data_IF_826558891324
#
_entry.id   IF_826558891324
#
_cell.length_a   1.000
_cell.length_b   1.000
_cell.length_c   1.000
_cell.angle_alpha   90.00
_cell.angle_beta   90.00
_cell.angle_gamma   90.00
#
_symmetry.space_group_name_H-M   'P 1'
#
loop_
_entity.id
_entity.type
_entity.pdbx_description
1 polymer ?
#
# COMPACT_ATOMS: atom_id res chain seq x y z
N UNK A 1 -10.56 -22.17 -37.03
CA UNK A 1 -10.24 -22.46 -36.00
C UNK A 1 -9.01 -21.53 -35.13
N UNK A 2 -9.35 -20.81 -34.24
CA UNK A 2 -8.36 -19.72 -33.41
C UNK A 2 -9.05 -20.42 -32.27
N UNK A 3 -8.25 -21.22 -31.37
CA UNK A 3 -9.08 -21.50 -30.03
C UNK A 3 -7.73 -21.63 -29.10
N UNK A 4 -7.28 -20.05 -29.00
CA UNK A 4 -6.36 -19.33 -28.30
C UNK A 4 -6.59 -17.81 -28.25
N UNK A 5 -7.99 -17.96 -27.27
CA UNK A 5 -7.64 -16.43 -26.93
C UNK A 5 -8.70 -16.45 -25.36
N UNK A 6 -9.01 -17.20 -24.44
CA UNK A 6 -9.79 -17.45 -23.50
C UNK A 6 -9.30 -17.32 -22.37
N UNK A 7 -7.73 -17.37 -22.22
CA UNK A 7 -6.96 -17.66 -21.48
C UNK A 7 -6.00 -16.15 -20.58
N UNK A 8 -6.59 -14.70 -21.00
CA UNK A 8 -6.31 -13.70 -21.06
C UNK A 8 -7.51 -12.54 -20.03
N UNK A 9 -8.60 -13.62 -19.14
CA UNK A 9 -9.42 -12.92 -18.64
C UNK A 9 -9.93 -13.13 -17.42
N UNK A 10 -8.71 -13.23 -16.96
CA UNK A 10 -8.45 -13.68 -14.74
C UNK A 10 -7.68 -12.46 -14.36
N UNK A 11 -7.94 -11.28 -14.49
CA UNK A 11 -7.11 -10.25 -13.82
C UNK A 11 -8.06 -9.09 -12.83
N UNK A 12 -9.19 -9.37 -12.65
CA UNK A 12 -10.07 -9.03 -11.72
C UNK A 12 -10.36 -9.46 -10.64
N UNK A 13 -10.01 -11.07 -10.22
CA UNK A 13 -10.95 -10.84 -8.99
C UNK A 13 -9.69 -10.77 -7.52
N UNK A 14 -10.67 -10.13 -7.51
CA UNK A 14 -10.09 -9.47 -5.87
C UNK A 14 -9.36 -10.37 -4.68
N UNK A 15 -8.32 -10.76 -5.24
CA UNK A 15 -7.38 -11.10 -3.72
C UNK A 15 -7.23 -10.69 -2.73
N UNK A 16 -7.52 -11.08 -1.38
CA UNK A 16 -7.55 -10.75 -0.43
C UNK A 16 -6.16 -10.83 -0.68
N UNK A 17 -5.50 -9.20 0.54
CA UNK A 17 -4.32 -9.30 0.44
C UNK A 17 -3.25 -9.72 1.45
N UNK A 18 -4.57 -10.31 2.66
CA UNK A 18 -4.06 -10.51 3.83
C UNK A 18 -5.16 -11.51 4.64
N UNK A 19 -5.26 -12.16 5.56
CA UNK A 19 -6.24 -12.91 6.38
C UNK A 19 -7.43 -12.09 6.96
N UNK A 20 -7.24 -11.11 6.34
CA UNK A 20 -8.45 -9.79 6.63
C UNK A 20 -9.28 -9.35 5.28
N UNK A 21 -10.71 -9.37 5.25
CA UNK A 21 -10.82 -9.18 3.80
C UNK A 21 -10.92 -8.10 2.77
N UNK A 22 -9.89 -7.25 2.79
CA UNK A 22 -9.29 -5.96 1.80
C UNK A 22 -9.08 -6.57 0.78
N UNK A 23 -9.71 -6.22 -0.09
CA UNK A 23 -9.19 -6.16 -1.94
C UNK A 23 -7.88 -5.32 -1.97
N UNK A 24 -7.07 -6.00 -3.31
CA UNK A 24 -5.89 -4.98 -3.96
C UNK A 24 -6.01 -3.48 -3.72
N UNK A 25 -7.16 -3.51 -4.69
CA UNK A 25 -7.86 -1.53 -4.79
C UNK A 25 -7.73 -1.49 -3.26
N UNK A 26 -8.71 -1.98 -2.12
CA UNK A 26 -8.67 -1.07 -0.69
C UNK A 26 -7.60 -0.92 -0.47
N UNK A 27 -6.15 -1.60 -0.16
CA UNK A 27 -5.13 -1.72 0.34
C UNK A 27 -4.32 -0.85 -0.22
N UNK A 28 -4.49 -0.19 -2.32
CA UNK A 28 -4.17 1.02 -2.82
C UNK A 28 -4.61 2.00 -2.15
N UNK A 29 -5.83 2.07 -1.84
CA UNK A 29 -6.76 3.25 -1.43
C UNK A 29 -5.91 4.09 -0.47
N UNK A 30 -5.82 3.13 0.74
CA UNK A 30 -5.35 2.91 1.95
C UNK A 30 -3.98 3.68 1.63
N UNK A 31 -2.72 3.15 0.80
CA UNK A 31 -1.73 3.39 0.73
C UNK A 31 -1.52 4.84 0.32
N UNK A 32 -2.34 5.47 -0.69
CA UNK A 32 -2.51 6.30 -1.22
C UNK A 32 -2.47 7.54 0.19
N UNK A 33 -3.59 6.93 0.91
CA UNK A 33 -3.98 7.92 2.09
C UNK A 33 -3.40 8.41 2.75
N UNK A 34 -2.48 7.31 3.37
CA UNK A 34 -1.27 6.93 3.96
C UNK A 34 -0.27 7.84 3.71
N UNK A 35 0.32 7.96 2.05
CA UNK A 35 1.36 9.30 2.12
C UNK A 35 0.94 10.20 2.18
N UNK A 36 -0.12 10.75 1.73
CA UNK A 36 -1.09 12.07 1.95
C UNK A 36 -1.09 12.64 3.00
N UNK A 37 -1.05 11.81 4.01
CA UNK A 37 -0.91 11.86 5.78
C UNK A 37 0.37 12.42 6.22
N UNK A 38 1.09 11.51 5.89
CA UNK A 38 2.87 11.60 5.88
C UNK A 38 3.47 12.93 5.48
N UNK A 39 2.95 13.49 4.03
CA UNK A 39 3.27 14.39 3.41
C UNK A 39 2.55 15.72 4.72
N UNK A 40 1.24 15.72 4.90
CA UNK A 40 0.69 17.03 5.86
C UNK A 40 1.28 16.90 7.35
N UNK A 41 1.93 15.78 7.78
CA UNK A 41 2.63 15.25 9.22
C UNK A 41 3.64 15.84 8.63
N UNK A 42 4.55 15.86 8.02
CA UNK A 42 6.13 16.62 7.40
C UNK A 42 5.55 18.33 7.39
N UNK A 43 4.67 18.66 6.82
CA UNK A 43 4.47 20.08 6.76
C UNK A 43 4.15 20.86 8.08
N UNK A 44 3.25 20.09 8.70
CA UNK A 44 3.02 20.37 10.12
C UNK A 44 4.33 20.21 11.34
N UNK A 45 5.67 19.49 10.77
CA UNK A 45 6.20 19.39 11.78
C UNK A 45 6.38 18.53 12.95
N UNK A 46 5.15 17.23 12.70
CA UNK A 46 4.60 16.49 13.43
C UNK A 46 5.48 15.38 13.65
N UNK A 47 6.19 14.75 13.77
CA UNK A 47 7.28 13.56 13.60
C UNK A 47 6.26 12.49 14.41
N UNK A 48 5.32 12.48 15.37
CA UNK A 48 4.40 11.33 15.74
C UNK A 48 3.76 10.71 14.60
N UNK A 49 2.92 12.35 14.10
CA UNK A 49 2.18 11.06 12.91
C UNK A 49 3.13 11.07 11.93
N UNK A 50 4.00 11.49 11.61
CA UNK A 50 4.93 10.99 10.76
C UNK A 50 5.30 9.36 10.49
N UNK A 51 5.54 9.38 11.61
CA UNK A 51 5.82 7.72 12.12
C UNK A 51 4.93 6.61 12.27
N UNK A 52 3.63 6.91 12.96
CA UNK A 52 2.89 6.20 12.03
C UNK A 52 2.06 6.73 11.14
N UNK A 53 2.35 7.32 10.04
CA UNK A 53 1.87 6.82 8.31
C UNK A 53 3.27 6.18 8.03
N UNK A 54 4.20 6.65 8.09
CA UNK A 54 5.48 5.85 7.78
C UNK A 54 5.01 3.90 8.04
N UNK A 55 4.84 3.69 9.56
CA UNK A 55 4.55 2.33 9.61
C UNK A 55 3.49 2.21 8.84
N UNK A 56 2.27 2.30 8.93
CA UNK A 56 1.04 2.39 8.10
C UNK A 56 1.33 2.14 6.55
N UNK A 57 2.64 2.91 5.68
CA UNK A 57 2.89 2.59 4.32
C UNK A 57 3.40 1.19 4.49
N UNK A 58 4.72 1.38 5.53
CA UNK A 58 5.34 0.00 5.14
C UNK A 58 3.95 -1.37 5.47
N UNK A 59 4.06 -1.57 6.57
CA UNK A 59 2.92 -2.34 6.24
C UNK A 59 1.90 -2.86 5.25
N UNK A 60 1.75 -1.83 4.60
CA UNK A 60 0.63 -2.02 3.59
C UNK A 60 1.33 -2.13 1.96
N UNK A 61 2.75 -1.71 2.38
CA UNK A 61 3.60 -2.33 0.86
C UNK A 61 3.67 -3.48 1.21
N UNK A 62 3.68 -4.18 2.68
CA UNK A 62 4.38 -5.69 2.57
C UNK A 62 3.32 -6.48 2.70
N UNK A 63 2.15 -5.94 2.89
CA UNK A 63 0.79 -6.60 2.53
C UNK A 63 0.58 -6.72 1.11
N UNK A 64 1.06 -5.36 0.14
CA UNK A 64 1.02 -5.55 -1.20
C UNK A 64 1.92 -5.79 -1.90
N UNK A 65 2.84 -6.98 -1.06
CA UNK A 65 4.00 -7.41 -1.53
C UNK A 65 4.90 -6.67 -2.57
N UNK A 66 5.11 -5.48 -2.44
CA UNK A 66 5.76 -4.41 -2.93
C UNK A 66 6.87 -4.02 -2.09
N UNK A 67 8.09 -3.43 -2.85
CA UNK A 67 8.95 -2.40 -2.13
C UNK A 67 8.64 -1.48 -0.74
N UNK A 68 9.15 -2.25 0.17
CA UNK A 68 9.13 -0.74 1.28
C UNK A 68 9.65 0.31 1.19
N UNK A 69 9.19 1.25 1.42
CA UNK A 69 9.62 2.46 1.50
C UNK A 69 10.62 3.05 2.80
N UNK A 70 11.53 3.02 2.93
CA UNK A 70 12.48 3.65 4.08
C UNK A 70 12.56 5.55 4.60
N UNK A 71 12.32 5.43 5.40
CA UNK A 71 11.82 6.70 6.23
C UNK A 71 13.13 7.33 6.92
N UNK A 72 14.29 7.88 6.49
CA UNK A 72 15.31 7.85 7.00
C UNK A 72 15.26 9.32 7.91
N UNK A 73 14.73 10.01 7.71
CA UNK A 73 14.35 11.17 8.37
C UNK A 73 13.62 11.01 9.87
N UNK A 74 13.11 9.26 9.99
CA UNK A 74 12.92 9.32 11.45
C UNK A 74 13.26 7.83 12.37
N UNK A 75 14.50 7.36 11.27
CA UNK A 75 15.03 6.30 11.36
C UNK A 75 14.67 4.98 11.46
N UNK A 76 13.32 5.04 9.89
CA UNK A 76 12.74 3.82 9.76
C UNK A 76 12.95 3.48 8.01
N UNK A 77 14.31 2.51 8.90
CA UNK A 77 14.12 1.67 7.67
C UNK A 77 13.65 0.40 7.10
#
# INVERSE_FOLDING_TARGET
MALASIHERELTVSRPVNNQNYTVGQSWGALRKAWKGYRIAKVQNDDTKMTEYANKIRKIQGELNIAVSSFPNLGIS
#
